data_IF_598068470985
#
_entry.id   IF_598068470985
#
_cell.length_a   1.000
_cell.length_b   1.000
_cell.length_c   1.000
_cell.angle_alpha   90.00
_cell.angle_beta   90.00
_cell.angle_gamma   90.00
#
_symmetry.space_group_name_H-M   'P 1'
#
loop_
_entity.id
_entity.type
_entity.pdbx_description
1 polymer ?
#
# COMPACT_ATOMS: atom_id res chain seq x y z
N UNK A 1 1.58 -11.15 12.87
CA UNK A 1 2.69 -10.41 11.93
C UNK A 1 3.64 -11.91 10.94
N UNK A 2 3.01 -12.51 9.96
CA UNK A 2 3.62 -13.73 9.75
C UNK A 2 5.17 -14.00 9.24
N UNK A 3 6.12 -13.87 10.19
CA UNK A 3 7.25 -14.32 9.53
C UNK A 3 7.49 -15.13 10.86
N UNK A 4 7.71 -16.39 10.59
CA UNK A 4 7.99 -17.30 11.37
C UNK A 4 9.50 -17.89 11.40
N UNK A 5 10.19 -17.62 11.98
CA UNK A 5 11.47 -18.38 12.43
C UNK A 5 11.71 -19.82 12.10
N UNK A 6 10.62 -20.36 12.20
CA UNK A 6 10.82 -21.85 11.78
C UNK A 6 10.05 -21.84 10.08
N UNK A 7 10.99 -22.88 9.69
CA UNK A 7 10.91 -23.42 8.45
C UNK A 7 9.27 -24.09 8.58
N UNK A 8 8.77 -23.24 7.60
CA UNK A 8 7.28 -23.70 7.09
C UNK A 8 7.46 -24.62 5.92
N UNK A 9 7.29 -26.08 5.84
CA UNK A 9 7.18 -27.22 4.98
C UNK A 9 5.96 -27.15 4.26
N UNK A 10 5.30 -26.84 3.34
CA UNK A 10 4.25 -27.60 2.75
C UNK A 10 4.45 -28.57 1.70
N UNK A 11 3.21 -29.66 1.89
CA UNK A 11 3.57 -31.10 1.07
C UNK A 11 2.71 -30.46 0.37
N UNK A 12 3.00 -30.47 -1.00
CA UNK A 12 2.29 -30.66 -2.04
C UNK A 12 3.32 -31.45 -3.40
N UNK A 13 3.13 -32.53 -3.89
CA UNK A 13 3.89 -33.53 -4.59
C UNK A 13 5.63 -33.65 -4.12
N UNK A 14 5.97 -33.30 -3.15
CA UNK A 14 7.52 -32.82 -2.54
C UNK A 14 7.32 -32.14 -1.63
N UNK A 15 8.68 -31.78 -0.62
CA UNK A 15 8.61 -30.75 -0.16
C UNK A 15 9.44 -29.64 -0.40
N UNK A 16 8.99 -28.20 -0.06
CA UNK A 16 9.59 -27.15 -0.80
C UNK A 16 9.56 -25.69 0.64
N UNK A 17 10.80 -25.44 0.72
CA UNK A 17 11.39 -24.67 1.77
C UNK A 17 11.03 -22.78 1.72
N UNK A 18 10.00 -22.83 2.03
CA UNK A 18 9.51 -21.75 1.63
C UNK A 18 9.95 -19.95 2.33
N UNK A 19 11.45 -20.42 2.75
CA UNK A 19 12.24 -18.90 3.10
C UNK A 19 13.29 -18.87 2.58
N UNK A 20 13.56 -20.21 1.48
CA UNK A 20 15.28 -20.03 1.22
C UNK A 20 14.91 -19.39 -0.34
N UNK A 21 15.79 -18.23 -0.89
CA UNK A 21 15.87 -17.53 -2.08
C UNK A 21 15.10 -18.12 -3.01
N UNK A 22 13.84 -17.95 -3.21
CA UNK A 22 12.95 -17.73 -4.54
C UNK A 22 11.75 -18.27 -3.94
N UNK A 23 10.79 -17.00 -4.01
CA UNK A 23 9.23 -17.32 -3.94
C UNK A 23 8.83 -18.23 -4.87
N UNK A 24 8.72 -19.50 -4.95
CA UNK A 24 7.86 -20.80 -5.73
C UNK A 24 6.77 -21.05 -4.98
N UNK A 25 5.87 -20.23 -4.72
CA UNK A 25 4.98 -20.60 -3.50
C UNK A 25 3.47 -20.23 -3.90
N UNK A 26 3.51 -19.71 -4.84
CA UNK A 26 1.77 -19.12 -4.77
C UNK A 26 1.63 -18.65 -6.27
N UNK A 27 1.34 -19.33 -7.17
CA UNK A 27 1.24 -18.88 -8.91
C UNK A 27 -0.55 -18.38 -8.59
N UNK A 28 -1.14 -18.68 -8.15
CA UNK A 28 -2.45 -18.07 -7.98
C UNK A 28 -2.29 -16.54 -7.14
N UNK A 29 -1.49 -16.08 -6.78
CA UNK A 29 -0.74 -14.98 -6.25
C UNK A 29 -0.34 -13.93 -7.17
N UNK A 30 0.29 -14.83 -8.32
CA UNK A 30 1.34 -13.68 -9.39
C UNK A 30 0.63 -13.22 -10.09
N UNK A 31 -0.52 -12.94 -10.25
CA UNK A 31 -1.43 -11.97 -11.00
C UNK A 31 -1.72 -10.97 -10.14
N UNK A 32 -1.58 -10.86 -8.91
CA UNK A 32 -1.96 -9.84 -7.74
C UNK A 32 -0.70 -9.11 -7.65
N UNK A 33 0.44 -9.83 -7.54
CA UNK A 33 1.85 -9.48 -7.73
C UNK A 33 2.33 -8.58 -9.00
N UNK A 34 1.87 -8.71 -10.28
CA UNK A 34 1.71 -7.98 -11.02
C UNK A 34 0.95 -7.21 -11.47
N UNK A 35 0.01 -6.46 -10.60
CA UNK A 35 -0.90 -5.30 -10.07
C UNK A 35 -0.30 -4.83 -9.28
N UNK A 36 0.81 -4.99 -8.81
CA UNK A 36 1.49 -4.11 -7.41
C UNK A 36 2.30 -3.28 -8.18
N UNK A 37 2.18 -1.49 -8.36
CA UNK A 37 3.36 -0.76 -9.01
C UNK A 37 4.45 -0.76 -8.82
N UNK A 38 5.59 -1.00 -9.85
CA UNK A 38 6.76 -1.32 -9.82
C UNK A 38 7.29 0.63 -10.33
N UNK A 39 7.82 1.37 -9.64
CA UNK A 39 9.15 2.26 -10.70
C UNK A 39 9.93 1.41 -11.51
N UNK A 40 10.27 2.25 -12.40
CA UNK A 40 11.21 2.21 -13.87
C UNK A 40 11.68 0.49 -13.54
N UNK A 41 12.58 1.26 -12.26
CA UNK A 41 13.99 0.13 -11.83
C UNK A 41 13.13 -1.86 -11.70
N UNK A 42 11.76 -1.59 -11.50
CA UNK A 42 11.76 -2.87 -11.14
C UNK A 42 10.88 -3.41 -9.82
N UNK A 43 11.68 -2.76 -8.62
CA UNK A 43 11.34 -2.78 -7.39
C UNK A 43 10.03 -2.21 -7.21
N UNK A 44 9.97 -3.26 -5.93
CA UNK A 44 8.66 -2.32 -5.01
C UNK A 44 9.04 -1.00 -4.57
N UNK A 45 7.87 0.09 -4.82
CA UNK A 45 8.27 1.44 -3.78
C UNK A 45 8.38 1.16 -2.28
N UNK A 46 8.67 0.35 -2.04
CA UNK A 46 8.81 -0.55 -0.39
C UNK A 46 10.11 -0.15 -0.09
N UNK A 47 10.15 0.93 1.02
CA UNK A 47 11.75 0.84 1.76
C UNK A 47 11.52 0.17 3.14
N UNK A 48 12.58 -0.49 3.79
CA UNK A 48 12.68 -1.13 4.97
C UNK A 48 14.18 0.14 5.81
N UNK A 49 14.00 -0.16 6.65
CA UNK A 49 14.39 0.29 8.08
C UNK A 49 15.03 -0.94 8.61
N UNK A 50 15.90 -0.14 9.61
CA UNK A 50 17.08 -1.21 10.48
C UNK A 50 16.41 -1.01 11.45
N UNK A 51 15.61 -1.84 12.48
CA UNK A 51 15.30 -1.88 14.06
C UNK A 51 15.60 -3.19 14.58
N UNK A 52 16.05 -3.28 15.82
CA UNK A 52 17.15 -4.65 17.06
C UNK A 52 17.41 -5.40 15.52
N UNK A 53 18.40 -4.93 14.79
CA UNK A 53 19.69 -6.03 14.08
C UNK A 53 18.50 -6.49 13.01
N UNK A 54 17.09 -6.02 12.22
CA UNK A 54 15.96 -6.72 11.75
C UNK A 54 16.19 -5.57 10.82
N UNK A 55 15.24 -5.66 9.71
CA UNK A 55 15.11 -5.08 8.16
C UNK A 55 13.49 -5.13 8.91
N UNK A 56 13.51 -4.10 8.62
CA UNK A 56 11.39 -3.85 8.89
C UNK A 56 10.72 -2.80 7.57
N UNK A 57 9.70 -3.22 7.16
CA UNK A 57 8.97 -2.36 6.22
C UNK A 57 8.96 -1.26 7.00
N UNK A 58 9.47 0.12 6.37
CA UNK A 58 9.02 1.69 6.65
C UNK A 58 8.28 2.14 6.11
N UNK A 59 8.37 2.16 4.74
CA UNK A 59 7.36 2.81 4.13
C UNK A 59 6.99 2.31 2.70
N UNK A 60 5.89 2.24 2.14
CA UNK A 60 5.40 1.80 0.83
C UNK A 60 4.58 2.85 -0.06
N UNK A 61 4.82 3.38 -1.49
CA UNK A 61 4.25 3.91 -1.96
C UNK A 61 2.98 3.67 -2.93
N UNK A 62 2.17 3.16 -2.66
CA UNK A 62 1.07 2.15 -3.54
C UNK A 62 0.92 2.98 -4.73
N UNK A 63 0.69 4.37 -4.58
CA UNK A 63 0.07 5.23 -5.93
C UNK A 63 0.95 6.68 -6.05
N UNK A 64 1.15 7.38 -7.01
CA UNK A 64 1.44 8.55 -6.55
C UNK A 64 1.04 9.41 -5.71
N UNK A 65 2.23 10.22 -4.68
CA UNK A 65 1.78 10.94 -3.47
C UNK A 65 0.67 10.06 -2.57
N UNK A 66 0.65 8.93 -2.44
CA UNK A 66 0.05 8.27 -1.44
C UNK A 66 1.40 7.38 -0.56
N UNK A 67 1.14 7.37 0.68
CA UNK A 67 1.70 6.61 1.09
C UNK A 67 1.46 6.25 2.14
N UNK A 68 1.56 5.14 2.63
CA UNK A 68 1.75 3.39 3.78
C UNK A 68 2.66 3.57 4.56
N UNK A 69 2.89 4.13 6.30
CA UNK A 69 3.76 4.23 6.79
C UNK A 69 3.16 3.59 8.17
N UNK A 70 3.69 2.53 8.97
CA UNK A 70 3.16 1.78 9.94
C UNK A 70 3.14 3.01 11.15
N UNK A 71 3.99 3.78 11.45
CA UNK A 71 4.31 4.74 12.24
C UNK A 71 3.06 5.93 12.14
N UNK A 72 2.97 6.40 11.15
CA UNK A 72 1.85 7.42 10.38
C UNK A 72 0.24 6.32 10.30
N UNK A 73 -0.84 7.07 11.09
CA UNK A 73 -2.01 6.16 11.25
C UNK A 73 -2.15 5.04 11.17
N UNK A 74 -1.24 4.01 11.47
CA UNK A 74 -1.32 2.44 11.61
C UNK A 74 -0.94 2.00 10.52
N UNK A 75 -0.02 2.75 9.34
CA UNK A 75 0.01 2.26 8.10
C UNK A 75 -1.30 2.46 7.11
N UNK A 76 -2.35 3.17 7.73
CA UNK A 76 -3.73 3.59 6.91
C UNK A 76 -3.01 4.36 5.64
N UNK A 77 -3.22 4.45 4.15
CA UNK A 77 -3.04 4.97 3.23
C UNK A 77 -3.10 7.17 3.16
N UNK A 78 -2.50 7.66 3.49
CA UNK A 78 -2.10 9.32 3.77
C UNK A 78 -1.88 9.98 2.16
N UNK A 79 -1.93 11.15 1.92
CA UNK A 79 -1.44 11.99 1.23
C UNK A 79 0.44 11.75 2.07
N UNK A 80 1.27 11.88 0.67
CA UNK A 80 2.71 11.98 1.34
C UNK A 80 2.85 13.57 1.83
N UNK A 81 4.04 13.49 2.56
CA UNK A 81 4.30 14.00 3.75
C UNK A 81 3.36 14.90 4.46
N UNK A 82 2.23 14.41 4.64
CA UNK A 82 1.06 14.74 5.27
C UNK A 82 1.00 13.33 6.66
N UNK A 83 0.03 13.73 7.72
CA UNK A 83 -0.55 13.14 8.26
C UNK A 83 -2.04 12.46 7.91
N UNK A 84 -2.40 12.71 6.95
CA UNK A 84 -3.99 13.30 6.75
C UNK A 84 -4.26 11.92 5.51
N UNK A 85 -5.34 11.56 6.26
CA UNK A 85 -5.79 9.71 5.72
C UNK A 85 -6.49 10.19 4.16
N UNK A 86 -6.43 9.22 3.38
CA UNK A 86 -7.48 9.55 1.96
C UNK A 86 -8.55 9.31 1.93
N UNK A 87 -8.82 8.29 2.69
CA UNK A 87 -10.32 8.30 3.41
C UNK A 87 -11.18 9.59 4.01
N UNK A 88 -10.50 10.22 4.92
CA UNK A 88 -11.02 11.98 5.12
C UNK A 88 -11.11 12.69 3.79
N UNK A 89 -10.40 12.53 2.91
CA UNK A 89 -10.51 13.61 1.82
C UNK A 89 -11.79 13.30 1.12
N UNK A 90 -11.66 11.37 0.97
CA UNK A 90 -12.85 10.61 0.36
C UNK A 90 -14.28 11.31 0.63
N UNK A 91 -14.06 11.49 1.60
CA UNK A 91 -15.48 11.20 2.81
C UNK A 91 -16.04 12.99 2.51
N UNK A 92 -15.04 13.63 3.01
CA UNK A 92 -15.52 14.96 2.61
C UNK A 92 -16.09 15.65 0.82
N UNK A 93 -15.44 14.98 -0.10
CA UNK A 93 -15.75 15.08 -1.70
C UNK A 93 -17.09 14.84 -1.15
N UNK A 94 -17.50 13.33 -1.08
CA UNK A 94 -18.65 13.02 -1.02
C UNK A 94 -19.95 13.56 -0.13
N UNK A 95 -19.25 14.49 0.96
CA UNK A 95 -20.15 15.24 1.46
C UNK A 95 -20.27 16.28 0.81
N UNK A 96 -19.72 16.81 -0.09
CA UNK A 96 -19.87 17.40 -1.73
C UNK A 96 -18.67 18.30 -1.30
N UNK A 97 -17.88 18.67 -0.57
CA UNK A 97 -17.16 19.81 -0.82
C UNK A 97 -16.09 19.39 -2.26
N UNK A 98 -15.43 20.66 -2.77
CA UNK A 98 -14.72 20.05 -4.04
C UNK A 98 -13.27 19.97 -3.35
N UNK A 99 -12.59 19.89 -4.47
CA UNK A 99 -11.49 19.12 -4.50
C UNK A 99 -10.16 20.80 -3.89
N UNK A 100 -10.98 21.75 -4.69
CA UNK A 100 -10.04 23.14 -4.29
C UNK A 100 -10.58 23.65 -2.86
N UNK A 101 -11.60 22.91 -2.12
CA UNK A 101 -11.95 23.74 -0.68
C UNK A 101 -11.01 22.73 0.39
N UNK A 102 -11.03 21.53 -0.28
CA UNK A 102 -10.08 19.85 0.86
C UNK A 102 -8.86 20.49 0.64
N UNK A 103 -8.46 21.24 -0.76
CA UNK A 103 -6.70 21.25 -0.35
C UNK A 103 -6.62 22.51 0.41
N UNK A 104 -6.83 23.41 0.11
CA UNK A 104 -7.21 24.91 1.25
C UNK A 104 -7.07 24.45 2.44
N UNK A 105 -8.39 23.74 2.93
CA UNK A 105 -8.82 23.48 4.19
C UNK A 105 -7.10 22.71 4.43
N UNK A 106 -6.85 21.65 4.38
CA UNK A 106 -6.01 21.27 4.47
C UNK A 106 -4.72 21.82 4.33
N UNK A 107 -4.80 22.70 3.62
CA UNK A 107 -3.20 23.45 3.72
C UNK A 107 -2.19 22.42 2.40
N UNK A 108 -2.93 21.55 1.27
CA UNK A 108 -2.33 20.59 0.85
C UNK A 108 -2.26 21.32 -0.97
N UNK A 109 -0.94 21.11 -1.72
CA UNK A 109 -1.40 20.69 -2.95
C UNK A 109 -2.49 20.27 -3.47
N UNK A 110 -3.13 20.94 -4.40
CA UNK A 110 -4.45 20.19 -5.02
C UNK A 110 -4.23 18.87 -5.78
N UNK A 111 -3.08 19.14 -6.15
CA UNK A 111 -2.32 17.67 -7.11
C UNK A 111 -2.78 16.07 -6.19
N UNK A 112 -2.30 16.65 -5.18
CA UNK A 112 -2.10 15.83 -4.01
C UNK A 112 -3.59 15.13 -3.71
N UNK A 113 -4.12 15.92 -3.43
CA UNK A 113 -5.58 15.94 -3.02
C UNK A 113 -6.66 14.73 -4.03
N UNK A 114 -6.47 15.31 -5.25
CA UNK A 114 -6.89 14.73 -6.61
C UNK A 114 -6.08 13.05 -6.60
N UNK A 115 -5.00 13.18 -6.72
CA UNK A 115 -4.44 12.28 -6.11
C UNK A 115 -5.00 11.15 -5.50
N UNK A 116 -5.34 11.48 -4.16
CA UNK A 116 -5.90 10.62 -2.75
C UNK A 116 -7.49 10.40 -3.35
N UNK A 117 -8.41 11.43 -4.20
CA UNK A 117 -9.71 10.85 -4.43
C UNK A 117 -9.66 9.80 -5.53
N UNK A 118 -9.07 9.74 -6.15
CA UNK A 118 -8.31 8.40 -7.47
C UNK A 118 -7.89 7.38 -6.92
N UNK A 119 -7.11 7.25 -5.29
CA UNK A 119 -7.04 6.05 -5.07
C UNK A 119 -7.90 5.79 -4.68
N UNK A 120 -8.67 6.07 -3.82
CA UNK A 120 -9.90 5.63 -2.85
C UNK A 120 -10.87 5.19 -4.07
N UNK A 121 -11.29 6.25 -5.22
CA UNK A 121 -12.28 6.01 -6.36
C UNK A 121 -11.93 4.05 -6.70
N UNK A 122 -10.35 4.10 -6.76
CA UNK A 122 -9.49 2.69 -7.26
C UNK A 122 -10.13 1.56 -6.60
N UNK A 123 -9.55 2.36 -5.08
CA UNK A 123 -9.65 0.72 -4.36
C UNK A 123 -11.22 0.80 -3.64
N UNK A 124 -12.44 1.54 -4.17
CA UNK A 124 -14.07 1.13 -4.30
C UNK A 124 -14.18 0.58 -5.44
N UNK A 125 -13.96 0.65 -6.77
CA UNK A 125 -14.17 0.28 -7.49
C UNK A 125 -13.93 -1.22 -7.72
N UNK A 126 -12.59 -1.65 -6.95
CA UNK A 126 -12.22 -2.66 -6.57
C UNK A 126 -13.32 -3.93 -5.35
N UNK A 127 -13.33 -3.09 -4.94
CA UNK A 127 -14.30 -3.74 -3.59
C UNK A 127 -15.90 -3.91 -3.79
N UNK A 128 -16.57 -3.53 -5.14
CA UNK A 128 -17.43 -3.71 -5.85
C UNK A 128 -17.35 -4.94 -6.54
N UNK A 129 -16.37 -5.20 -7.87
CA UNK A 129 -16.37 -6.33 -7.87
C UNK A 129 -16.45 -7.54 -7.27
N UNK A 130 -16.46 -7.49 -6.42
CA UNK A 130 -16.52 -9.19 -5.23
C UNK A 130 -17.86 -9.15 -4.53
N UNK A 131 -18.95 -8.55 -5.34
CA UNK A 131 -20.31 -9.31 -4.42
C UNK A 131 -20.67 -9.46 -5.99
#
# INVERSE_FOLDING_TARGET
>A
MWISETEIFIKMEGFLSATKRGQYAMEFVKDWLHRIPRPDIGALDLTFMRSRGREIASTWKPYPHIVLNPIIQFGAPCIQDTRIPTVAVWSMARGGDTPEAIAKGYNVPLYKVQSALEWEEKIARISFQRT
#
